data_IF_708847448414
#
_entry.id   IF_708847448414
#
_cell.length_a   1.000
_cell.length_b   1.000
_cell.length_c   1.000
_cell.angle_alpha   90.00
_cell.angle_beta   90.00
_cell.angle_gamma   90.00
#
_symmetry.space_group_name_H-M   'P 1'
#
loop_
_entity.id
_entity.type
_entity.pdbx_description
1 polymer ?
#
# COMPACT_ATOMS: atom_id res chain seq x y z
N UNK A 1 30.01 -10.40 -6.84
CA UNK A 1 29.29 -10.75 -5.49
C UNK A 1 28.37 -9.91 -5.36
N UNK A 2 27.22 -10.94 -4.66
CA UNK A 2 26.14 -10.22 -3.79
C UNK A 2 26.33 -9.79 -2.16
N UNK A 3 26.42 -8.00 -2.23
CA UNK A 3 26.44 -7.99 -1.16
C UNK A 3 25.17 -8.23 -0.39
N UNK A 4 25.61 -8.95 0.45
CA UNK A 4 23.97 -9.06 1.54
C UNK A 4 24.17 -8.10 2.49
N UNK A 5 23.02 -6.81 2.39
CA UNK A 5 22.74 -5.89 2.86
C UNK A 5 22.20 -6.63 4.20
N UNK A 6 22.71 -5.86 5.51
CA UNK A 6 21.93 -6.14 6.37
C UNK A 6 20.37 -5.50 6.61
N UNK A 7 19.67 -6.71 7.16
CA UNK A 7 18.73 -6.25 6.57
C UNK A 7 17.94 -5.64 7.67
N UNK A 8 17.53 -4.00 8.03
CA UNK A 8 17.38 -3.48 9.32
C UNK A 8 16.13 -3.92 9.27
N UNK A 9 15.96 -4.70 10.55
CA UNK A 9 14.23 -4.94 10.79
C UNK A 9 13.94 -3.78 11.66
N UNK A 10 12.92 -3.24 10.87
CA UNK A 10 12.03 -1.89 10.97
C UNK A 10 10.64 -2.39 12.37
N UNK A 11 10.37 -1.69 13.53
CA UNK A 11 8.91 -1.82 13.71
C UNK A 11 8.08 -1.00 13.09
N UNK A 12 6.73 -1.60 12.85
CA UNK A 12 5.50 -0.72 12.49
C UNK A 12 5.34 0.65 12.82
N UNK A 13 5.98 1.10 14.22
CA UNK A 13 5.87 2.20 14.29
C UNK A 13 7.31 3.18 14.15
N UNK A 14 8.43 2.23 13.56
CA UNK A 14 9.24 2.90 13.05
C UNK A 14 9.22 3.38 11.79
N UNK A 15 8.64 2.07 11.27
CA UNK A 15 8.10 2.54 9.38
C UNK A 15 6.83 3.83 9.44
N UNK A 16 6.12 3.79 10.43
CA UNK A 16 5.16 5.13 10.40
C UNK A 16 5.82 6.52 10.42
N UNK A 17 6.56 6.59 11.29
CA UNK A 17 7.41 7.79 11.60
C UNK A 17 8.56 7.77 9.95
N UNK A 18 8.78 6.95 9.38
CA UNK A 18 9.63 7.37 8.22
C UNK A 18 8.71 7.60 7.13
N UNK A 19 7.79 6.90 7.27
CA UNK A 19 6.98 7.16 5.96
C UNK A 19 6.52 8.78 6.45
N UNK A 20 6.19 9.60 7.24
CA UNK A 20 5.36 10.67 7.27
C UNK A 20 6.77 11.67 7.00
N UNK A 21 7.97 11.29 6.81
CA UNK A 21 9.10 12.51 6.20
C UNK A 21 9.34 11.53 4.70
N UNK A 22 8.70 10.60 3.99
CA UNK A 22 9.36 9.97 3.01
C UNK A 22 8.10 10.93 1.65
N UNK A 23 9.25 11.47 0.55
CA UNK A 23 8.66 11.69 -0.63
C UNK A 23 7.94 10.29 -1.43
N UNK A 24 8.55 8.66 -1.12
CA UNK A 24 7.79 7.86 -1.92
C UNK A 24 7.19 7.21 -1.34
N UNK A 25 5.58 6.70 -1.52
CA UNK A 25 5.00 5.23 -0.37
C UNK A 25 5.54 4.22 -0.39
N UNK A 26 6.16 3.39 0.99
CA UNK A 26 5.97 1.97 1.18
C UNK A 26 5.29 1.63 2.16
N UNK A 27 5.25 0.00 1.72
CA UNK A 27 4.50 -0.74 2.17
C UNK A 27 5.55 -1.27 3.07
N UNK A 28 5.35 -1.54 4.75
CA UNK A 28 5.78 -2.03 5.64
C UNK A 28 5.38 -3.83 5.77
N UNK A 29 6.51 -4.44 5.37
CA UNK A 29 5.95 -6.12 5.58
C UNK A 29 7.13 -6.91 6.40
N UNK A 30 6.19 -7.52 7.61
CA UNK A 30 7.28 -8.58 8.91
C UNK A 30 8.41 -7.46 9.20
N UNK A 31 8.62 -6.24 8.99
CA UNK A 31 9.87 -5.42 9.35
C UNK A 31 10.46 -4.91 8.60
N UNK A 32 10.29 -5.44 7.09
CA UNK A 32 10.79 -4.42 6.00
C UNK A 32 10.23 -3.38 5.34
N UNK A 33 10.79 -2.24 4.64
CA UNK A 33 10.21 -1.10 3.87
C UNK A 33 10.72 -1.51 2.74
N UNK A 34 9.35 -1.41 1.80
CA UNK A 34 9.24 -1.48 0.62
C UNK A 34 8.75 -0.23 -0.82
N UNK A 35 9.56 0.26 -1.46
CA UNK A 35 8.71 1.12 -2.07
C UNK A 35 7.99 0.37 -2.81
N UNK A 36 6.46 1.31 -3.02
CA UNK A 36 5.74 0.91 -3.70
C UNK A 36 6.06 1.18 -5.34
N UNK A 37 5.24 0.86 -6.27
CA UNK A 37 5.46 0.64 -7.48
C UNK A 37 4.44 2.12 -7.79
N UNK A 38 4.71 3.16 -8.42
CA UNK A 38 3.65 4.13 -8.74
C UNK A 38 3.12 3.70 -10.21
N UNK A 39 1.87 4.45 -10.44
CA UNK A 39 0.74 4.43 -10.91
C UNK A 39 1.65 4.64 -12.58
N UNK A 40 1.02 3.74 -13.51
CA UNK A 40 1.34 4.04 -15.20
C UNK A 40 -0.01 4.85 -15.71
N UNK A 41 -0.05 5.45 -16.81
CA UNK A 41 -1.34 5.96 -17.20
C UNK A 41 -2.51 5.01 -17.50
N UNK A 42 -2.09 3.53 -18.06
CA UNK A 42 -2.75 2.48 -18.74
C UNK A 42 -3.12 1.92 -16.97
N UNK A 43 -2.68 1.59 -16.46
CA UNK A 43 -2.93 1.06 -14.77
C UNK A 43 -4.32 1.82 -14.21
N UNK A 44 -4.08 3.43 -13.85
CA UNK A 44 -4.66 4.01 -13.94
C UNK A 44 -6.26 4.34 -13.96
N UNK A 45 -6.17 4.04 -15.60
CA UNK A 45 -7.15 4.00 -16.57
C UNK A 45 -7.97 2.82 -16.46
N UNK A 46 -7.19 1.72 -15.89
CA UNK A 46 -8.34 0.04 -15.42
C UNK A 46 -8.77 0.43 -14.52
N UNK A 47 -7.80 0.91 -13.27
CA UNK A 47 -8.32 1.40 -12.23
C UNK A 47 -9.51 1.76 -12.00
N UNK A 48 -9.38 2.97 -12.58
CA UNK A 48 -10.80 3.58 -12.47
C UNK A 48 -12.12 3.19 -13.19
N UNK A 49 -11.89 2.78 -14.14
CA UNK A 49 -13.20 1.83 -14.45
C UNK A 49 -13.67 1.07 -13.80
N UNK A 50 -12.40 0.22 -13.39
CA UNK A 50 -12.87 -1.05 -12.66
C UNK A 50 -13.49 -0.52 -11.13
N UNK A 51 -13.15 0.61 -10.29
CA UNK A 51 -13.68 1.11 -9.23
C UNK A 51 -15.47 2.19 -9.73
N UNK A 52 -15.21 2.64 -11.17
CA UNK A 52 -16.38 3.14 -11.04
C UNK A 52 -17.32 1.40 -11.57
N UNK A 53 -17.21 0.72 -11.94
CA UNK A 53 -18.26 -0.87 -11.98
C UNK A 53 -18.43 -0.86 -10.76
N UNK A 54 -17.36 -1.36 -9.62
CA UNK A 54 -17.83 -1.93 -8.73
C UNK A 54 -18.58 -0.62 -7.94
N UNK A 55 -18.28 0.73 -7.73
CA UNK A 55 -19.46 1.26 -7.13
C UNK A 55 -20.86 1.47 -7.71
N UNK A 56 -20.98 1.01 -8.81
CA UNK A 56 -22.47 1.10 -9.12
C UNK A 56 -22.54 -0.59 -9.08
N UNK A 57 -22.36 -1.56 -8.89
CA UNK A 57 -22.79 -2.57 -8.80
C UNK A 57 -23.13 -2.73 -7.26
N UNK A 58 -22.24 -2.00 -5.97
CA UNK A 58 -22.45 -2.32 -4.87
C UNK A 58 -23.07 -0.99 -3.96
N UNK A 59 -23.91 -0.29 -4.81
CA UNK A 59 -24.44 0.88 -4.52
C UNK A 59 -25.78 0.14 -3.86
N UNK A 60 -26.04 0.86 -2.37
CA UNK A 60 -27.12 0.48 -1.51
C UNK A 60 -26.60 -0.63 -0.40
N UNK A 61 -25.20 -1.24 -0.60
CA UNK A 61 -25.12 -1.95 -0.07
C UNK A 61 -23.89 -1.32 1.23
N UNK A 62 -23.82 -2.33 2.49
CA UNK A 62 -22.33 -1.30 3.35
C UNK A 62 -21.08 -1.96 3.28
N UNK A 63 -20.84 -1.52 2.05
CA UNK A 63 -19.68 -1.26 1.75
C UNK A 63 -18.88 0.17 1.32
N UNK A 64 -17.45 0.24 2.01
CA UNK A 64 -17.22 1.40 0.98
C UNK A 64 -15.98 1.02 0.51
N UNK A 65 -15.90 1.99 -0.80
CA UNK A 65 -15.13 1.78 -1.99
C UNK A 65 -13.67 2.09 -2.23
N UNK A 66 -12.34 2.33 -1.96
CA UNK A 66 -11.47 2.51 -1.73
C UNK A 66 -10.38 2.31 -3.44
N UNK A 67 -9.65 3.16 -3.75
CA UNK A 67 -8.87 2.70 -4.68
C UNK A 67 -7.48 2.69 -4.90
N UNK A 68 -6.88 3.81 -4.30
CA UNK A 68 -5.15 3.76 -3.86
C UNK A 68 -5.43 4.76 -2.86
N UNK A 69 -4.20 4.85 -2.15
CA UNK A 69 -3.40 5.53 -1.37
C UNK A 69 -3.80 5.61 0.30
N UNK A 70 -5.15 4.49 0.08
CA UNK A 70 -5.38 4.43 1.92
C UNK A 70 -4.66 3.16 2.11
N UNK A 71 -3.39 3.80 3.20
CA UNK A 71 -3.03 2.63 4.11
C UNK A 71 -3.94 1.48 5.03
N UNK A 72 -3.42 0.64 4.77
CA UNK A 72 -4.58 -0.60 5.77
C UNK A 72 -3.35 -1.20 6.20
N UNK A 73 -3.77 -1.18 7.65
CA UNK A 73 -3.15 -2.50 8.79
C UNK A 73 -3.25 -3.50 8.89
N UNK A 74 -2.72 -4.54 8.13
CA UNK A 74 -3.26 -6.22 8.23
C UNK A 74 -2.38 -6.65 9.61
N UNK A 75 -2.98 -7.04 10.60
CA UNK A 75 -1.72 -7.63 12.12
C UNK A 75 -2.08 -8.46 11.79
N UNK A 76 -2.30 -9.88 11.18
CA UNK A 76 -2.23 -11.04 11.04
C UNK A 76 -0.97 -11.07 9.97
N UNK A 77 -0.21 -10.43 9.24
CA UNK A 77 0.52 -10.26 8.30
C UNK A 77 1.44 -9.78 9.30
N UNK A 78 1.26 -8.30 9.69
CA UNK A 78 2.76 -7.44 10.73
C UNK A 78 2.83 -6.98 9.39
N UNK A 79 1.53 -6.14 8.63
CA UNK A 79 2.11 -5.48 7.15
C UNK A 79 0.87 -4.19 7.02
N UNK A 80 1.71 -2.96 6.84
CA UNK A 80 1.06 -2.47 6.07
C UNK A 80 0.79 -1.82 4.66
N UNK A 81 0.20 -1.85 4.17
CA UNK A 81 -0.26 -1.54 2.79
C UNK A 81 -1.21 -0.46 2.00
#
# INVERSE_FOLDING_TARGET
MAIATQSTIYTAEDYLALEIESDIRNEYRNGEIVPMTGGTPAHNEINSVLNALLRFALKGQPYSIFVTDQRLWIPDLDQYT
#
